data_IF_380065725866
#
_entry.id   IF_380065725866
#
_cell.length_a   1.000
_cell.length_b   1.000
_cell.length_c   1.000
_cell.angle_alpha   90.00
_cell.angle_beta   90.00
_cell.angle_gamma   90.00
#
_symmetry.space_group_name_H-M   'P 1'
#
loop_
_entity.id
_entity.type
_entity.pdbx_description
1 polymer ?
#
# COMPACT_ATOMS: atom_id res chain seq x y z
N UNK A 1 -22.46 -11.60 22.16
CA UNK A 1 -22.36 -12.03 23.80
C UNK A 1 -21.19 -12.48 23.86
N UNK A 2 -20.31 -11.75 25.19
CA UNK A 2 -18.77 -11.68 25.14
C UNK A 2 -18.95 -12.97 25.95
N UNK A 3 -17.46 -13.81 25.02
CA UNK A 3 -17.32 -14.78 25.87
C UNK A 3 -16.76 -14.78 27.10
N UNK A 4 -16.32 -16.02 28.24
CA UNK A 4 -15.50 -15.80 29.06
C UNK A 4 -13.87 -15.81 28.34
N UNK A 5 -13.30 -16.17 27.47
CA UNK A 5 -12.51 -15.68 27.12
C UNK A 5 -11.88 -14.77 26.47
N UNK A 6 -12.59 -13.89 25.83
CA UNK A 6 -13.17 -12.81 24.97
C UNK A 6 -12.54 -11.40 26.60
N UNK A 7 -13.28 -12.01 27.87
CA UNK A 7 -13.43 -11.20 29.10
C UNK A 7 -12.12 -10.98 29.52
N UNK A 8 -11.08 -12.09 29.80
CA UNK A 8 -10.14 -12.62 29.94
C UNK A 8 -9.05 -12.07 29.13
N UNK A 9 -9.34 -12.00 27.93
CA UNK A 9 -8.14 -11.52 26.98
C UNK A 9 -8.26 -10.06 27.26
N UNK A 10 -9.19 -9.19 27.06
CA UNK A 10 -9.70 -7.94 27.35
C UNK A 10 -8.71 -7.41 28.77
N UNK A 11 -9.33 -8.23 29.95
CA UNK A 11 -8.06 -7.95 30.88
C UNK A 11 -6.72 -7.90 30.83
N UNK A 12 -6.36 -9.05 30.36
CA UNK A 12 -4.73 -9.19 30.03
C UNK A 12 -4.51 -7.80 28.60
N UNK A 13 -5.38 -7.77 28.22
CA UNK A 13 -4.80 -6.31 27.43
C UNK A 13 -5.00 -5.17 27.83
N UNK A 14 -5.59 -4.80 28.94
CA UNK A 14 -5.16 -3.56 30.23
C UNK A 14 -4.51 -3.71 30.96
N UNK A 15 -3.51 -4.45 31.01
CA UNK A 15 -2.20 -4.85 31.52
C UNK A 15 -1.12 -4.30 30.75
N UNK A 16 -1.07 -4.98 29.74
CA UNK A 16 -0.03 -4.35 28.38
C UNK A 16 -0.27 -3.70 27.64
N UNK A 17 -1.35 -2.85 28.01
CA UNK A 17 -1.28 -1.44 27.20
C UNK A 17 -0.79 -0.06 27.57
N UNK A 18 -0.36 -0.64 28.75
CA UNK A 18 0.34 0.46 29.55
C UNK A 18 1.55 0.64 28.80
N UNK A 19 2.42 -0.90 28.34
CA UNK A 19 3.80 -0.31 27.35
C UNK A 19 3.19 0.14 26.32
N UNK A 20 1.91 0.92 25.93
CA UNK A 20 1.90 1.42 24.34
C UNK A 20 1.45 0.26 23.29
N UNK A 21 0.06 0.61 23.02
CA UNK A 21 -0.55 0.24 21.50
C UNK A 21 -0.69 0.98 20.60
N UNK A 22 0.34 1.00 19.53
CA UNK A 22 0.04 1.66 17.90
C UNK A 22 -0.90 1.55 17.63
N UNK A 23 -1.49 -0.11 17.31
CA UNK A 23 -2.54 -0.58 16.71
C UNK A 23 -4.26 -0.07 17.41
N UNK A 24 -4.12 0.23 18.63
CA UNK A 24 -5.08 0.71 19.45
C UNK A 24 -5.08 2.30 19.26
N UNK A 25 -4.26 3.17 19.20
CA UNK A 25 -4.49 4.73 18.60
C UNK A 25 -4.52 4.70 17.24
N UNK A 26 -4.26 4.18 16.48
CA UNK A 26 -4.53 4.19 15.23
C UNK A 26 -6.27 3.69 14.87
N UNK A 27 -6.79 2.49 15.39
CA UNK A 27 -7.94 2.10 15.53
C UNK A 27 -9.15 2.93 15.23
N UNK A 28 -9.38 3.50 16.22
CA UNK A 28 -10.04 4.60 16.09
C UNK A 28 -10.31 6.17 15.05
N UNK A 29 -8.89 6.37 14.23
CA UNK A 29 -8.52 7.01 13.23
C UNK A 29 -9.30 6.58 11.56
N UNK A 30 -9.74 5.47 11.99
CA UNK A 30 -10.51 5.01 10.82
C UNK A 30 -11.61 4.08 10.86
N UNK A 31 -13.06 4.41 10.26
CA UNK A 31 -14.23 4.20 10.40
C UNK A 31 -14.01 2.72 9.54
N UNK A 32 -13.68 1.56 10.16
CA UNK A 32 -13.15 0.36 9.18
C UNK A 32 -14.33 -0.23 9.17
N UNK A 33 -15.65 0.32 9.41
CA UNK A 33 -17.48 -0.18 9.20
C UNK A 33 -17.85 0.08 7.62
N UNK A 34 -17.04 1.50 6.79
CA UNK A 34 -16.99 1.62 5.81
C UNK A 34 -16.48 0.92 4.55
N UNK A 35 -15.56 -0.28 4.99
CA UNK A 35 -15.07 -0.83 4.15
C UNK A 35 -15.85 -2.22 3.73
N UNK A 36 -17.32 -2.12 4.74
CA UNK A 36 -18.16 -3.50 4.54
C UNK A 36 -18.72 -3.86 3.32
N UNK A 37 -19.40 -2.50 3.06
CA UNK A 37 -20.17 -2.41 1.64
C UNK A 37 -19.04 -2.62 0.19
N UNK A 38 -17.80 -1.96 0.50
CA UNK A 38 -17.07 -2.11 -0.48
C UNK A 38 -16.73 -3.72 -0.86
N UNK A 39 -17.16 -4.39 0.64
CA UNK A 39 -16.02 -5.86 0.28
C UNK A 39 -17.54 -7.43 0.17
N UNK A 40 -17.95 -6.97 0.90
CA UNK A 40 -19.43 -7.42 1.01
C UNK A 40 -20.20 -8.05 -0.79
N UNK A 41 -19.91 -7.35 -1.37
CA UNK A 41 -20.71 -8.17 -2.52
C UNK A 41 -19.24 -8.80 -3.18
N UNK A 42 -18.34 -8.93 -2.86
CA UNK A 42 -17.39 -10.08 -3.21
C UNK A 42 -18.02 -11.44 -2.82
N UNK A 43 -18.46 -11.62 -1.96
CA UNK A 43 -19.10 -13.00 -1.59
C UNK A 43 -20.31 -13.48 -1.63
N UNK A 44 -20.37 -14.26 -2.45
CA UNK A 44 -21.25 -15.03 -3.50
C UNK A 44 -21.98 -16.22 -2.90
N UNK A 45 -23.06 -15.67 -1.21
CA UNK A 45 -23.82 -15.96 -0.41
C UNK A 45 -25.52 -16.05 -1.11
N UNK A 46 -25.16 -15.58 -2.27
CA UNK A 46 -27.46 -15.16 -2.61
C UNK A 46 -27.39 -16.73 -2.88
N UNK A 47 -26.67 -17.83 -2.61
CA UNK A 47 -27.21 -18.54 -3.10
C UNK A 47 -28.06 -19.76 -2.38
N UNK A 48 -29.50 -20.25 -2.57
CA UNK A 48 -30.34 -20.93 -1.99
C UNK A 48 -29.71 -21.87 -1.00
N UNK A 49 -28.77 -22.72 -1.21
CA UNK A 49 -27.76 -23.47 -0.21
C UNK A 49 -26.86 -23.08 0.61
N UNK A 50 -27.25 -21.86 0.66
CA UNK A 50 -26.88 -21.59 1.97
C UNK A 50 -25.48 -21.63 2.67
N UNK A 51 -24.05 -21.07 1.88
CA UNK A 51 -22.86 -21.27 2.11
C UNK A 51 -22.13 -20.95 4.08
N UNK A 52 -21.25 -21.27 4.23
CA UNK A 52 -20.81 -21.01 5.96
C UNK A 52 -20.72 -19.61 5.82
N UNK A 53 -21.40 -18.59 6.83
CA UNK A 53 -21.08 -17.62 7.07
C UNK A 53 -19.94 -16.94 6.89
N UNK A 54 -19.64 -15.95 5.68
CA UNK A 54 -18.37 -15.26 5.49
C UNK A 54 -17.83 -14.67 7.24
N UNK A 55 -16.39 -14.91 7.00
CA UNK A 55 -15.89 -13.73 7.80
C UNK A 55 -16.32 -12.40 7.81
N UNK A 56 -16.04 -11.45 8.70
CA UNK A 56 -16.34 -10.22 9.22
C UNK A 56 -15.39 -9.33 7.66
N UNK A 57 -16.00 -8.67 7.28
CA UNK A 57 -15.59 -7.80 6.19
C UNK A 57 -14.45 -7.32 6.42
N UNK A 58 -14.58 -6.60 7.97
CA UNK A 58 -14.06 -5.61 8.86
C UNK A 58 -12.97 -6.37 9.00
N UNK A 59 -13.19 -7.83 9.26
CA UNK A 59 -11.94 -8.11 10.25
C UNK A 59 -10.60 -9.21 9.28
N UNK A 60 -11.41 -9.18 7.90
CA UNK A 60 -10.81 -9.52 6.72
C UNK A 60 -9.84 -8.15 6.15
N UNK A 61 -10.03 -6.79 6.12
CA UNK A 61 -9.26 -5.85 5.81
C UNK A 61 -7.90 -5.57 6.56
N UNK A 62 -8.53 -5.38 8.27
CA UNK A 62 -7.60 -5.56 9.53
C UNK A 62 -6.07 -6.48 9.53
N UNK A 63 -7.02 -7.95 8.79
CA UNK A 63 -5.67 -9.27 8.37
C UNK A 63 -4.39 -8.41 7.68
N UNK A 64 -5.52 -7.33 6.59
CA UNK A 64 -4.26 -7.21 5.44
C UNK A 64 -3.51 -6.33 5.91
N UNK A 65 -4.33 -5.14 6.81
CA UNK A 65 -3.07 -4.56 7.43
C UNK A 65 -2.24 -4.90 7.97
N UNK A 66 -2.15 -5.91 8.89
CA UNK A 66 -1.67 -6.58 9.75
C UNK A 66 -0.27 -6.62 9.46
N UNK A 67 -0.93 -7.73 8.05
CA UNK A 67 0.36 -8.25 7.11
C UNK A 67 1.04 -7.37 6.61
N UNK A 68 0.50 -6.51 5.89
CA UNK A 68 1.39 -5.39 5.17
C UNK A 68 2.37 -4.51 6.21
N UNK A 69 1.52 -3.89 7.37
CA UNK A 69 2.60 -3.28 8.18
C UNK A 69 3.84 -4.24 8.98
N UNK A 70 3.21 -5.10 9.49
CA UNK A 70 4.60 -5.80 9.82
C UNK A 70 5.15 -7.08 9.38
N UNK A 71 5.25 -7.33 7.84
CA UNK A 71 5.97 -7.59 6.92
C UNK A 71 5.46 -9.42 7.06
N UNK A 72 3.93 -9.85 7.55
CA UNK A 72 3.83 -10.88 7.93
C UNK A 72 3.52 -12.13 6.92
N UNK A 73 4.11 -13.27 6.32
CA UNK A 73 3.58 -14.56 5.98
C UNK A 73 1.80 -14.78 6.15
N UNK A 74 1.39 -15.37 5.36
CA UNK A 74 0.29 -16.31 5.56
C UNK A 74 0.18 -16.69 6.68
N UNK A 75 1.05 -17.98 7.13
CA UNK A 75 0.86 -18.70 8.14
C UNK A 75 1.81 -17.94 9.73
N UNK A 76 2.29 -16.42 9.53
CA UNK A 76 2.34 -16.00 10.43
C UNK A 76 1.25 -15.25 10.92
N UNK A 77 0.83 -14.50 10.17
CA UNK A 77 -0.54 -14.04 10.52
C UNK A 77 -1.55 -14.71 10.79
N UNK A 78 -1.92 -15.92 10.66
CA UNK A 78 -2.16 -17.01 11.40
C UNK A 78 -2.58 -16.97 12.55
N UNK A 79 -0.92 -17.39 12.84
CA UNK A 79 -0.24 -17.65 14.26
C UNK A 79 -0.53 -16.23 15.15
N UNK A 80 0.10 -15.06 14.75
CA UNK A 80 0.01 -14.04 15.26
C UNK A 80 -1.47 -13.36 15.42
N UNK A 81 -2.32 -13.38 14.73
CA UNK A 81 -3.84 -12.72 15.18
C UNK A 81 -4.34 -13.76 15.72
N UNK A 82 -4.24 -15.33 16.17
CA UNK A 82 -4.79 -15.79 17.57
C UNK A 82 -3.59 -15.56 18.92
N UNK A 83 -2.25 -15.14 18.87
CA UNK A 83 -1.41 -15.59 19.69
C UNK A 83 -1.33 -13.95 20.31
N UNK A 84 -1.14 -13.20 19.80
CA UNK A 84 -0.97 -11.56 19.95
C UNK A 84 -1.93 -10.83 20.48
N UNK A 85 -1.80 -10.40 22.05
CA UNK A 85 -3.10 -9.89 22.63
C UNK A 85 -3.34 -8.53 21.62
N UNK A 86 -2.00 -7.67 21.33
CA UNK A 86 -2.89 -5.88 20.51
C UNK A 86 -2.89 -6.68 19.40
N UNK A 87 -2.54 -7.59 18.58
CA UNK A 87 -3.52 -8.11 17.06
C UNK A 87 -5.22 -8.47 17.66
N UNK A 88 -5.49 -8.99 18.94
CA UNK A 88 -6.35 -9.82 19.02
C UNK A 88 -7.87 -8.30 19.57
N UNK A 89 -7.14 -7.87 20.39
CA UNK A 89 -7.42 -6.66 20.34
C UNK A 89 -7.88 -5.21 18.92
N UNK A 90 -6.83 -5.42 18.27
CA UNK A 90 -7.10 -4.61 16.76
C UNK A 90 -8.26 -5.54 15.85
N UNK A 91 -8.72 -6.79 15.81
CA UNK A 91 -9.22 -7.65 15.45
C UNK A 91 -10.67 -7.49 15.72
N UNK A 92 -10.67 -6.22 17.23
CA UNK A 92 -11.78 -7.12 17.85
C UNK A 92 -12.39 -7.92 18.43
N UNK A 93 -11.24 -8.98 18.49
CA UNK A 93 -11.40 -10.35 20.06
C UNK A 93 -12.25 -11.29 19.10
N UNK A 94 -11.77 -11.69 17.56
CA UNK A 94 -12.70 -12.90 17.00
C UNK A 94 -12.19 -14.58 17.58
N UNK A 95 -13.33 -14.73 17.69
CA UNK A 95 -13.77 -16.44 18.35
C UNK A 95 -12.34 -16.75 18.06
N UNK A 96 -12.17 -17.38 16.54
CA UNK A 96 -11.22 -17.82 16.05
C UNK A 96 -10.75 -17.19 14.60
N UNK A 97 -9.32 -17.03 14.61
CA UNK A 97 -8.70 -16.03 13.74
C UNK A 97 -8.82 -16.94 12.37
N UNK A 98 -9.31 -16.28 10.84
CA UNK A 98 -9.17 -16.80 9.63
C UNK A 98 -7.70 -17.69 9.20
N UNK A 99 -8.42 -18.96 8.91
CA UNK A 99 -6.94 -19.40 8.49
C UNK A 99 -6.31 -18.72 7.02
N UNK A 100 -4.89 -19.12 6.53
CA UNK A 100 -3.87 -18.56 6.01
C UNK A 100 -5.14 -18.63 4.58
N UNK A 101 -5.32 -19.84 4.70
CA UNK A 101 -6.17 -19.91 3.09
C UNK A 101 -7.10 -19.56 2.94
N UNK A 102 -8.30 -18.54 3.89
CA UNK A 102 -8.85 -18.14 3.92
C UNK A 102 -8.53 -16.26 3.44
N UNK A 103 -7.65 -16.07 4.12
CA UNK A 103 -6.68 -14.28 3.72
C UNK A 103 -6.07 -14.29 2.39
N UNK A 104 -5.47 -16.03 1.85
CA UNK A 104 -5.23 -16.16 0.54
C UNK A 104 -6.58 -15.84 -0.04
N UNK A 105 -7.59 -16.52 -0.38
CA UNK A 105 -8.64 -16.37 -1.35
C UNK A 105 -9.31 -14.96 -0.93
N UNK A 106 -9.44 -14.25 -0.22
CA UNK A 106 -9.67 -12.89 0.09
C UNK A 106 -8.74 -11.78 -0.64
N UNK A 107 -7.32 -11.94 -0.80
CA UNK A 107 -6.34 -10.95 -1.83
C UNK A 107 -6.57 -11.29 -3.07
N UNK A 108 -6.56 -12.63 -3.49
CA UNK A 108 -7.51 -13.68 -4.94
C UNK A 108 -8.70 -12.85 -5.30
N UNK A 109 -9.81 -12.60 -4.65
CA UNK A 109 -10.79 -12.00 -4.87
C UNK A 109 -10.83 -9.99 -4.74
N UNK A 110 -9.82 -9.70 -4.30
CA UNK A 110 -9.37 -8.36 -4.10
C UNK A 110 -9.02 -7.75 -5.42
N UNK A 111 -8.22 -8.84 -6.05
CA UNK A 111 -6.99 -8.74 -7.23
C UNK A 111 -8.08 -8.72 -8.14
N UNK A 112 -9.01 -9.71 -8.73
CA UNK A 112 -9.71 -10.24 -9.37
C UNK A 112 -10.87 -9.28 -9.53
N UNK A 113 -11.48 -8.92 -8.52
CA UNK A 113 -12.54 -7.72 -8.22
C UNK A 113 -11.55 -6.47 -8.52
N UNK A 114 -10.79 -6.12 -8.36
CA UNK A 114 -10.13 -4.38 -8.11
C UNK A 114 -10.85 -3.85 -7.12
N UNK A 115 -11.03 -4.09 -6.43
CA UNK A 115 -11.90 -3.83 -5.06
C UNK A 115 -11.01 -3.23 -4.07
N UNK A 116 -9.60 -3.71 -4.05
CA UNK A 116 -8.36 -2.65 -3.44
C UNK A 116 -8.28 -1.51 -3.61
N UNK A 117 -8.91 -0.76 -4.94
CA UNK A 117 -8.72 0.90 -5.41
C UNK A 117 -10.16 0.82 -4.47
N UNK A 118 -11.42 0.35 -4.37
CA UNK A 118 -12.44 0.96 -3.96
C UNK A 118 -12.07 1.21 -2.68
N UNK A 119 -11.22 0.68 -1.54
CA UNK A 119 -11.15 0.52 -0.55
C UNK A 119 -9.60 1.81 -0.07
N UNK A 120 -8.91 1.84 -1.01
CA UNK A 120 -8.43 3.00 -1.65
C UNK A 120 -8.71 4.43 -1.31
N UNK A 121 -10.10 3.77 -2.03
CA UNK A 121 -10.74 5.65 -2.11
C UNK A 121 -11.74 5.64 -1.25
N UNK A 122 -12.06 4.53 -0.23
CA UNK A 122 -12.54 4.91 0.78
C UNK A 122 -12.40 5.61 2.12
N UNK A 123 -10.50 5.06 2.07
CA UNK A 123 -9.49 5.41 3.02
C UNK A 123 -9.11 6.93 2.72
N UNK A 124 -9.00 7.03 1.67
CA UNK A 124 -8.96 8.77 0.77
C UNK A 124 -9.89 9.70 1.33
N UNK A 125 -11.19 9.23 0.83
CA UNK A 125 -12.66 9.77 1.30
C UNK A 125 -12.34 10.06 3.20
N UNK A 126 -12.33 9.27 3.95
CA UNK A 126 -11.87 9.44 5.09
C UNK A 126 -11.59 10.03 5.38
N UNK A 127 -10.03 10.09 4.88
CA UNK A 127 -9.34 11.69 5.45
C UNK A 127 -9.34 12.97 4.66
N UNK A 128 -10.32 12.97 3.95
CA UNK A 128 -10.35 14.01 3.37
C UNK A 128 -11.82 15.10 4.69
N UNK A 129 -12.63 14.28 4.55
CA UNK A 129 -13.68 14.32 5.74
C UNK A 129 -12.95 15.00 7.37
N UNK A 130 -11.91 14.17 7.38
CA UNK A 130 -10.89 14.39 8.84
C UNK A 130 -10.20 16.19 8.40
N UNK A 131 -10.32 16.78 6.88
CA UNK A 131 -9.63 17.97 6.64
C UNK A 131 -8.13 17.62 6.41
N UNK A 132 -7.50 16.19 6.01
CA UNK A 132 -6.25 15.81 5.85
C UNK A 132 -6.27 16.00 4.36
N UNK A 133 -6.50 17.22 3.38
CA UNK A 133 -6.51 17.40 1.93
C UNK A 133 -5.23 17.81 2.18
N UNK A 134 -4.89 18.23 0.71
CA UNK A 134 -4.04 18.67 -0.13
C UNK A 134 -3.48 19.86 0.24
N UNK A 135 -2.95 20.59 0.88
CA UNK A 135 -2.79 22.11 0.84
C UNK A 135 -1.20 22.86 0.39
N UNK A 136 -0.19 21.86 0.87
CA UNK A 136 0.72 22.61 0.11
C UNK A 136 1.74 22.31 -1.03
N UNK A 137 0.68 21.80 -2.01
CA UNK A 137 1.15 20.43 -3.12
C UNK A 137 1.64 19.41 -3.20
N UNK A 138 1.79 18.73 -3.75
CA UNK A 138 2.30 17.06 -3.69
C UNK A 138 3.70 16.57 -4.18
N UNK A 139 4.21 15.61 -3.96
CA UNK A 139 5.87 15.06 -4.78
C UNK A 139 5.23 13.68 -5.06
N UNK A 140 5.23 13.87 -6.63
CA UNK A 140 5.36 12.34 -6.70
C UNK A 140 6.65 11.69 -7.35
N UNK A 141 7.16 10.65 -6.92
CA UNK A 141 7.91 9.70 -7.46
C UNK A 141 7.57 8.30 -7.42
N UNK A 142 8.53 7.36 -7.51
CA UNK A 142 8.43 5.97 -8.19
C UNK A 142 9.92 5.41 -7.72
N UNK A 143 9.29 3.25 -7.15
CA UNK A 143 10.13 3.19 -6.12
C UNK A 143 10.37 1.70 -7.24
N UNK A 144 11.15 0.95 -7.23
CA UNK A 144 11.16 -0.81 -7.83
C UNK A 144 10.90 -1.35 -6.66
N UNK A 145 9.88 -2.69 -7.19
CA UNK A 145 9.69 -3.20 -5.65
C UNK A 145 10.20 -4.27 -6.71
N UNK A 146 11.22 -5.55 -6.41
CA UNK A 146 11.72 -6.47 -6.94
C UNK A 146 11.26 -8.06 -6.98
N UNK A 147 10.85 -8.29 -7.70
CA UNK A 147 10.12 -10.15 -7.72
C UNK A 147 11.28 -11.07 -8.37
N UNK A 148 10.81 -12.44 -8.05
CA UNK A 148 12.14 -13.65 -8.38
C UNK A 148 12.15 -13.05 -9.94
N UNK A 149 12.78 -13.50 -11.12
CA UNK A 149 12.57 -13.72 -12.16
C UNK A 149 12.68 -15.25 -12.75
N UNK A 150 12.98 -16.04 -11.82
CA UNK A 150 13.13 -17.71 -11.55
C UNK A 150 14.58 -17.82 -12.71
N UNK A 151 14.96 -19.02 -12.54
CA UNK A 151 15.86 -19.60 -13.42
C UNK A 151 15.88 -20.33 -15.08
N UNK A 152 14.49 -19.78 -15.31
CA UNK A 152 14.34 -19.93 -16.79
C UNK A 152 15.03 -18.67 -17.40
N UNK A 153 15.31 -19.33 -19.34
CA UNK A 153 15.92 -18.17 -19.38
C UNK A 153 14.02 -17.17 -20.13
N UNK A 154 14.56 -16.27 -20.17
CA UNK A 154 13.23 -15.00 -20.24
C UNK A 154 12.16 -15.64 -21.48
N UNK A 155 12.78 -15.66 -22.49
CA UNK A 155 12.14 -16.77 -23.86
C UNK A 155 10.97 -17.88 -23.73
N UNK A 156 11.37 -18.31 -22.27
CA UNK A 156 10.00 -20.10 -21.66
C UNK A 156 8.87 -18.84 -21.33
N UNK A 157 7.61 -18.61 -21.89
CA UNK A 157 6.61 -18.30 -20.97
C UNK A 157 6.19 -19.55 -20.02
N UNK A 158 5.98 -18.57 -18.89
CA UNK A 158 5.86 -19.38 -17.47
C UNK A 158 4.16 -20.14 -18.22
N UNK A 159 4.01 -21.45 -18.55
CA UNK A 159 2.76 -21.72 -18.36
C UNK A 159 1.85 -21.47 -17.04
N UNK A 160 0.57 -21.37 -17.66
CA UNK A 160 -0.65 -21.17 -16.68
C UNK A 160 -0.33 -21.84 -14.97
N UNK A 161 -0.43 -22.96 -14.99
CA UNK A 161 -0.81 -23.76 -13.35
C UNK A 161 0.70 -24.25 -13.03
N UNK A 162 1.77 -23.01 -13.55
CA UNK A 162 2.94 -23.66 -12.82
C UNK A 162 2.99 -22.75 -11.40
N UNK A 163 3.65 -23.97 -10.08
CA UNK A 163 3.56 -23.69 -8.73
C UNK A 163 5.05 -22.98 -8.37
N UNK A 164 5.00 -21.55 -8.88
CA UNK A 164 6.40 -20.92 -8.82
C UNK A 164 6.46 -19.72 -7.98
N UNK A 165 7.74 -19.31 -7.17
CA UNK A 165 7.76 -17.80 -7.05
C UNK A 165 7.92 -17.02 -8.30
N UNK A 166 8.30 -17.61 -9.47
CA UNK A 166 8.76 -16.96 -10.96
C UNK A 166 7.52 -15.90 -11.08
N UNK A 167 7.83 -14.27 -11.10
CA UNK A 167 7.14 -13.31 -11.41
C UNK A 167 6.47 -13.88 -13.23
N UNK A 168 5.16 -13.74 -13.39
CA UNK A 168 4.70 -13.96 -14.20
C UNK A 168 4.41 -12.54 -15.22
N UNK A 169 4.03 -11.10 -14.33
CA UNK A 169 3.77 -10.02 -15.02
C UNK A 169 5.05 -8.90 -14.55
N UNK A 170 6.33 -9.39 -13.56
CA UNK A 170 7.41 -8.14 -13.39
C UNK A 170 8.44 -8.65 -14.51
N UNK A 171 8.85 -6.96 -14.86
CA UNK A 171 9.73 -6.81 -16.18
C UNK A 171 10.98 -6.45 -15.97
N UNK A 172 12.06 -6.94 -16.54
CA UNK A 172 13.47 -6.19 -16.47
C UNK A 172 13.43 -5.33 -16.95
N UNK A 173 14.31 -4.04 -16.32
CA UNK A 173 14.71 -2.43 -16.70
C UNK A 173 15.88 -2.47 -16.24
N UNK A 174 17.29 -1.85 -17.05
CA UNK A 174 18.09 -0.83 -16.18
C UNK A 174 18.52 0.39 -16.12
N UNK A 175 18.63 0.99 -14.42
CA UNK A 175 19.02 1.50 -14.54
C UNK A 175 20.22 2.38 -13.40
N UNK A 176 21.22 1.98 -14.17
CA UNK A 176 22.71 2.06 -13.32
C UNK A 176 22.90 0.47 -13.62
N UNK A 177 22.15 -0.43 -12.84
CA UNK A 177 22.18 -2.06 -12.67
C UNK A 177 20.60 -2.35 -13.23
N UNK A 178 20.87 -3.80 -13.45
CA UNK A 178 19.50 -4.27 -13.99
C UNK A 178 18.24 -4.33 -12.98
N UNK A 179 16.91 -4.25 -12.97
CA UNK A 179 16.04 -4.82 -11.44
C UNK A 179 14.85 -5.31 -12.65
N UNK A 180 14.54 -6.52 -11.54
CA UNK A 180 13.54 -7.49 -12.19
C UNK A 180 12.38 -7.07 -11.07
N UNK A 181 10.92 -7.06 -11.74
CA UNK A 181 9.83 -6.75 -10.68
C UNK A 181 8.65 -5.76 -11.37
N UNK A 182 8.37 -4.85 -10.95
CA UNK A 182 7.42 -4.04 -10.17
C UNK A 182 7.80 -2.74 -10.06
N UNK A 183 7.10 -1.10 -9.97
CA UNK A 183 7.39 -0.17 -9.65
C UNK A 183 6.30 0.47 -9.01
N UNK A 184 6.63 0.63 -7.56
CA UNK A 184 5.09 1.43 -7.05
C UNK A 184 5.93 3.24 -7.33
N UNK A 185 4.67 3.57 -8.36
CA UNK A 185 4.05 4.93 -8.28
C UNK A 185 3.25 5.50 -7.16
N UNK A 186 3.82 6.64 -6.19
CA UNK A 186 2.96 7.61 -5.50
C UNK A 186 3.28 8.40 -5.89
N UNK A 187 2.27 9.15 -4.98
CA UNK A 187 1.63 11.22 -4.80
C UNK A 187 1.49 10.90 -3.45
N UNK A 188 2.25 11.70 -2.74
CA UNK A 188 2.34 11.96 -0.92
C UNK A 188 1.88 13.72 -0.74
N UNK A 189 1.16 14.11 0.05
CA UNK A 189 0.83 15.38 0.33
C UNK A 189 2.48 15.86 1.25
N UNK A 190 2.40 17.45 0.62
CA UNK A 190 3.10 17.79 1.45
C UNK A 190 3.05 18.69 2.98
N UNK A 191 1.41 18.81 3.23
CA UNK A 191 1.37 19.15 4.82
C UNK A 191 1.25 17.99 5.99
N UNK A 192 0.65 16.71 5.13
CA UNK A 192 0.53 16.04 6.16
C UNK A 192 1.56 14.55 6.06
N UNK A 193 1.98 14.52 5.27
CA UNK A 193 2.99 13.26 4.61
C UNK A 193 2.23 12.28 4.16
N UNK A 194 0.69 12.57 4.02
CA UNK A 194 -0.15 11.04 3.71
C UNK A 194 0.33 10.34 2.12
N UNK A 195 0.33 9.54 2.29
CA UNK A 195 -0.11 8.76 0.69
C UNK A 195 -1.40 9.24 -0.04
N UNK A 196 -1.75 9.97 -0.92
CA UNK A 196 -3.00 10.04 -1.25
C UNK A 196 -3.23 9.90 -2.86
N UNK A 197 -2.55 9.13 -3.87
CA UNK A 197 -2.60 8.49 -4.93
C UNK A 197 -0.90 7.47 -4.77
N UNK A 198 -2.06 6.01 -5.47
CA UNK A 198 -0.68 4.78 -5.90
C UNK A 198 -1.35 4.57 -6.91
N UNK A 199 -0.28 3.99 -8.20
CA UNK A 199 -0.31 3.18 -9.10
C UNK A 199 1.30 1.84 -9.17
N UNK A 200 0.69 0.80 -9.49
CA UNK A 200 1.78 -0.02 -9.35
C UNK A 200 1.64 -0.85 -11.05
N UNK A 201 3.01 -0.86 -11.47
CA UNK A 201 2.98 -1.25 -12.74
C UNK A 201 4.37 -1.94 -12.96
N UNK A 202 4.42 -3.08 -14.15
CA UNK A 202 5.78 -3.75 -14.27
C UNK A 202 6.84 -2.37 -14.37
N UNK A 203 8.17 -2.59 -14.26
CA UNK A 203 9.50 -1.97 -13.87
C UNK A 203 9.78 -1.55 -15.25
N UNK A 204 9.05 -1.79 -16.60
CA UNK A 204 10.09 -1.31 -17.67
C UNK A 204 8.55 -0.16 -17.96
N UNK A 205 8.04 0.04 -17.37
CA UNK A 205 6.78 1.81 -17.55
C UNK A 205 7.94 2.47 -17.26
N UNK A 206 7.97 3.11 -18.54
CA UNK A 206 8.82 4.82 -17.75
C UNK A 206 7.62 5.86 -16.87
N UNK A 207 8.34 6.39 -15.58
CA UNK A 207 7.93 7.03 -14.94
C UNK A 207 6.64 8.10 -15.50
N UNK A 208 7.52 8.99 -16.46
CA UNK A 208 6.52 9.70 -16.76
C UNK A 208 5.40 9.37 -17.84
N UNK A 209 4.99 7.85 -17.66
CA UNK A 209 3.84 7.67 -18.40
C UNK A 209 2.64 7.42 -17.40
N UNK A 210 2.78 7.65 -16.07
CA UNK A 210 1.99 7.86 -15.09
C UNK A 210 1.98 8.51 -14.36
N UNK A 211 0.54 9.48 -14.20
CA UNK A 211 0.69 10.90 -13.79
C UNK A 211 -0.62 10.55 -12.44
N UNK A 212 -0.14 10.96 -10.77
CA UNK A 212 -0.82 10.85 -10.37
C UNK A 212 -1.99 11.96 -9.65
N UNK A 213 -1.29 13.18 -10.33
CA UNK A 213 -1.74 14.36 -10.05
C UNK A 213 -2.94 14.48 -10.64
N UNK A 214 -3.52 16.06 -9.92
CA UNK A 214 -5.11 16.45 -9.91
C UNK A 214 -4.93 17.91 -10.14
N UNK A 215 -5.66 18.68 -11.11
CA UNK A 215 -5.85 19.78 -11.31
C UNK A 215 -5.85 20.83 -10.46
N UNK A 216 -5.09 21.98 -10.46
CA UNK A 216 -5.33 22.83 -9.16
C UNK A 216 -4.26 22.41 -8.21
N UNK A 217 -3.21 21.41 -8.40
CA UNK A 217 -2.38 21.06 -7.10
C UNK A 217 -0.74 21.09 -7.83
N UNK A 218 -0.04 21.36 -7.12
CA UNK A 218 1.58 21.88 -7.81
C UNK A 218 2.17 20.79 -7.72
N UNK A 219 3.07 19.82 -8.57
CA UNK A 219 3.40 18.35 -7.96
C UNK A 219 4.85 18.53 -8.39
N UNK A 220 5.57 18.00 -7.32
CA UNK A 220 7.13 17.98 -7.82
C UNK A 220 7.43 16.93 -7.99
N UNK A 221 8.18 16.59 -8.92
CA UNK A 221 8.45 15.30 -10.13
C UNK A 221 10.25 15.38 -10.25
N UNK A 222 10.71 14.00 -10.56
CA UNK A 222 12.00 14.18 -10.80
C UNK A 222 12.49 14.02 -12.35
N UNK A 223 13.65 14.18 -12.80
CA UNK A 223 13.81 14.62 -14.10
C UNK A 223 13.74 13.57 -15.08
N UNK A 224 13.27 12.42 -14.58
CA UNK A 224 12.51 11.01 -14.99
C UNK A 224 11.38 11.66 -15.88
N UNK A 225 10.78 12.82 -15.29
CA UNK A 225 9.03 13.01 -15.23
C UNK A 225 9.20 13.98 -16.62
N UNK A 226 10.42 14.73 -17.06
CA UNK A 226 10.59 15.86 -18.06
C UNK A 226 10.28 15.34 -19.18
N UNK A 227 9.41 16.31 -19.76
CA UNK A 227 8.80 16.43 -21.36
C UNK A 227 7.33 15.68 -21.53
N UNK A 228 6.71 15.43 -20.13
CA UNK A 228 5.43 15.24 -19.78
C UNK A 228 4.39 15.99 -18.86
N UNK A 229 3.53 16.94 -19.32
CA UNK A 229 2.68 17.92 -19.07
C UNK A 229 2.00 17.19 -17.74
N UNK A 230 2.10 17.38 -16.15
CA UNK A 230 1.12 16.54 -15.29
C UNK A 230 -0.11 17.46 -15.53
N UNK A 231 -1.28 17.09 -15.21
CA UNK A 231 -2.81 17.49 -14.83
C UNK A 231 -2.89 18.75 -13.93
N UNK A 232 -2.06 18.26 -12.95
CA UNK A 232 -1.09 19.60 -11.92
C UNK A 232 -0.77 20.37 -12.65
N UNK A 233 -0.17 21.52 -11.82
CA UNK A 233 0.91 22.19 -11.89
C UNK A 233 2.12 21.90 -12.04
N UNK A 234 2.97 22.36 -12.87
CA UNK A 234 4.18 21.24 -13.64
C UNK A 234 5.46 22.40 -12.41
N UNK A 235 6.01 21.20 -11.74
CA UNK A 235 7.16 21.34 -10.70
C UNK A 235 8.47 20.44 -10.68
N UNK A 236 8.08 19.91 -12.01
CA UNK A 236 9.36 18.95 -12.63
C UNK A 236 10.60 19.39 -12.93
N UNK A 237 11.67 18.42 -12.06
CA UNK A 237 12.93 18.99 -12.19
C UNK A 237 13.63 19.02 -14.02
N UNK A 238 13.72 19.78 -14.45
CA UNK A 238 14.77 19.75 -15.69
C UNK A 238 16.23 18.75 -15.68
N UNK A 239 16.64 18.32 -17.01
CA UNK A 239 18.08 17.55 -16.86
C UNK A 239 18.72 18.29 -18.15
N UNK A 240 19.92 18.17 -18.24
CA UNK A 240 20.88 18.59 -19.11
C UNK A 240 20.64 17.45 -20.66
N UNK A 241 20.75 18.05 -21.39
CA UNK A 241 20.48 17.32 -22.95
C UNK A 241 21.76 17.42 -23.78
N UNK A 242 21.99 16.53 -24.57
CA UNK A 242 23.82 16.49 -25.02
C UNK A 242 23.27 17.92 -25.89
N UNK A 243 25.01 18.89 -25.51
CA UNK A 243 25.11 20.18 -26.00
C UNK A 243 24.41 21.16 -25.58
N UNK A 244 23.41 20.97 -24.52
CA UNK A 244 22.31 21.40 -23.62
C UNK A 244 22.65 21.69 -22.29
N UNK A 245 23.51 22.05 -21.73
CA UNK A 245 23.90 22.30 -20.69
C UNK A 245 22.98 23.40 -19.73
N UNK A 246 22.15 22.54 -18.33
CA UNK A 246 21.30 23.37 -16.99
C UNK A 246 22.35 24.81 -17.03
N UNK A 247 21.28 26.17 -17.53
CA UNK A 247 21.46 27.01 -16.88
C UNK A 247 21.33 27.43 -15.46
N UNK A 248 22.27 28.29 -14.83
CA UNK A 248 22.25 28.46 -13.59
C UNK A 248 20.86 28.42 -13.04
N UNK A 249 19.32 29.26 -13.36
CA UNK A 249 18.67 29.26 -12.95
C UNK A 249 17.99 28.03 -12.78
N UNK A 250 18.11 27.17 -13.55
CA UNK A 250 17.45 26.11 -14.10
C UNK A 250 18.30 24.89 -12.68
N UNK A 251 19.51 25.18 -12.34
CA UNK A 251 20.24 24.33 -11.54
C UNK A 251 19.27 25.38 -10.00
N UNK A 252 19.27 26.32 -9.68
CA UNK A 252 18.80 26.83 -8.81
C UNK A 252 17.21 26.03 -8.80
N UNK A 253 16.60 26.44 -9.67
CA UNK A 253 15.00 25.93 -9.29
C UNK A 253 15.17 24.21 -9.15
N UNK A 254 16.02 23.49 -9.97
CA UNK A 254 15.95 22.02 -9.41
C UNK A 254 16.38 21.63 -7.82
N UNK A 255 17.66 22.66 -6.98
CA UNK A 255 17.63 22.82 -5.73
C UNK A 255 16.67 22.74 -4.98
N UNK A 256 15.66 23.90 -5.42
CA UNK A 256 14.08 24.05 -4.73
C UNK A 256 13.51 22.94 -4.90
N UNK A 257 13.23 22.57 -6.03
CA UNK A 257 12.42 21.70 -6.04
C UNK A 257 13.07 20.20 -5.40
N UNK A 258 14.00 19.80 -4.97
CA UNK A 258 14.39 19.16 -4.63
C UNK A 258 14.54 18.80 -3.31
N UNK A 259 14.51 20.18 -2.70
CA UNK A 259 14.28 20.40 -0.78
C UNK A 259 12.60 19.74 -0.77
N UNK A 260 11.78 20.73 -1.61
CA UNK A 260 10.61 20.05 -1.42
C UNK A 260 9.91 18.72 -1.89
N UNK A 261 11.05 17.73 -2.06
CA UNK A 261 10.76 16.53 -2.77
C UNK A 261 11.37 15.42 -1.85
N UNK A 262 12.46 16.03 -1.09
CA UNK A 262 12.86 15.44 0.05
C UNK A 262 11.87 14.18 0.82
N UNK A 263 10.84 15.21 1.70
CA UNK A 263 9.71 14.44 2.17
C UNK A 263 9.30 13.09 1.60
N UNK A 264 9.37 13.29 -0.01
CA UNK A 264 8.48 11.96 -0.30
C UNK A 264 9.28 10.48 -0.62
N UNK A 265 10.74 10.69 -0.31
CA UNK A 265 11.63 9.41 -0.01
C UNK A 265 10.68 8.44 1.43
N UNK A 266 10.83 8.93 2.44
CA UNK A 266 10.00 8.32 3.17
C UNK A 266 9.32 7.28 2.87
N UNK A 267 8.01 7.85 2.61
CA UNK A 267 7.07 6.31 3.05
C UNK A 267 7.84 5.27 2.07
N UNK A 268 8.62 5.52 0.79
CA UNK A 268 9.20 4.30 0.09
C UNK A 268 9.66 3.38 1.59
N UNK A 269 11.20 4.15 2.40
CA UNK A 269 11.99 3.84 2.84
C UNK A 269 11.35 3.09 4.16
N UNK A 270 9.96 3.33 4.39
CA UNK A 270 9.46 2.77 5.49
C UNK A 270 9.03 1.51 5.02
N UNK A 271 8.19 1.84 3.69
CA UNK A 271 6.99 0.47 3.00
C UNK A 271 8.34 -0.34 2.52
N UNK A 272 10.11 -0.16 2.26
CA UNK A 272 10.47 -1.54 2.42
C UNK A 272 11.58 -1.91 3.20
N UNK A 273 12.07 -0.55 4.20
CA UNK A 273 12.78 -1.36 5.22
C UNK A 273 12.39 -1.85 6.71
N UNK A 274 10.86 -1.36 6.92
CA UNK A 274 10.36 -1.44 8.20
C UNK A 274 9.14 -2.60 7.42
N UNK A 275 8.63 -2.29 6.71
CA UNK A 275 7.29 -2.85 6.10
C UNK A 275 7.63 -4.44 5.60
N UNK A 276 8.93 -4.55 5.10
CA UNK A 276 9.65 -5.70 4.52
C UNK A 276 8.73 -6.13 3.20
N UNK A 277 8.26 -5.15 2.28
CA UNK A 277 7.52 -4.81 1.11
C UNK A 277 8.30 -4.63 -0.14
N UNK A 278 9.56 -4.47 -0.42
CA UNK A 278 10.53 -3.82 -1.32
C UNK A 278 10.49 -5.25 -2.15
N UNK A 279 10.53 -6.64 -1.83
CA UNK A 279 10.57 -7.64 -2.80
C UNK A 279 8.91 -8.11 -2.04
N UNK A 280 8.73 -8.92 -3.67
CA UNK A 280 7.21 -9.11 -3.67
C UNK A 280 7.62 -11.02 -3.76
N UNK A 281 6.59 -11.90 -3.24
CA UNK A 281 6.90 -13.06 -3.69
C UNK A 281 5.40 -14.13 -4.58
N UNK A 282 4.62 -12.60 -4.99
CA UNK A 282 3.56 -12.88 -5.93
C UNK A 282 3.92 -12.46 -7.18
N UNK A 283 2.78 -12.69 -8.04
CA UNK A 283 3.43 -13.50 -9.62
C UNK A 283 2.89 -12.14 -10.45
N UNK A 284 1.28 -12.05 -10.30
CA UNK A 284 0.99 -10.92 -11.21
C UNK A 284 0.78 -9.77 -10.72
N UNK A 285 0.46 -8.90 -11.84
CA UNK A 285 0.40 -7.39 -11.39
C UNK A 285 -0.85 -7.46 -10.15
N UNK A 286 -1.87 -7.84 -10.78
CA UNK A 286 -3.24 -7.53 -9.55
C UNK A 286 -2.76 -7.91 -8.15
N UNK A 287 -1.86 -9.29 -7.88
CA UNK A 287 -1.75 -9.47 -6.50
C UNK A 287 -0.66 -8.36 -5.90
N UNK A 288 0.24 -8.07 -6.72
CA UNK A 288 1.32 -7.12 -6.72
C UNK A 288 0.55 -5.54 -6.58
N UNK A 289 -0.69 -5.36 -7.17
CA UNK A 289 -0.99 -4.04 -6.55
C UNK A 289 -1.94 -4.31 -5.54
N UNK A 290 -2.50 -5.27 -4.88
CA UNK A 290 -3.36 -5.44 -3.83
C UNK A 290 -2.29 -5.15 -2.80
N UNK A 291 -0.95 -5.70 -2.86
CA UNK A 291 -0.20 -5.64 -2.04
C UNK A 291 0.81 -4.23 -1.25
N UNK A 292 0.81 -3.80 -2.65
CA UNK A 292 0.95 -2.49 -2.29
C UNK A 292 0.25 -1.48 -1.80
N UNK A 293 -0.68 -1.38 -2.21
CA UNK A 293 -2.26 -0.70 -1.93
C UNK A 293 -2.60 -0.95 -0.31
N UNK A 294 -1.71 -2.13 0.36
CA UNK A 294 -2.50 -2.61 1.98
C UNK A 294 -0.78 -1.77 2.37
N UNK A 295 -0.05 -1.91 1.71
CA UNK A 295 1.52 -1.43 2.00
C UNK A 295 1.61 0.08 2.79
N UNK A 296 0.87 1.05 1.36
CA UNK A 296 0.14 2.28 1.37
C UNK A 296 -0.63 2.73 2.45
N UNK A 297 -1.53 1.72 2.68
CA UNK A 297 -2.67 2.21 3.66
C UNK A 297 -1.77 1.95 5.16
N UNK A 298 -1.28 0.65 5.33
CA UNK A 298 -0.10 0.51 6.62
C UNK A 298 0.70 2.15 6.78
N UNK A 299 1.10 2.40 5.51
CA UNK A 299 1.91 3.50 5.83
C UNK A 299 1.16 4.78 6.45
N UNK A 300 0.16 5.22 5.73
CA UNK A 300 -0.78 6.40 5.98
C UNK A 300 -1.50 6.14 7.28
N UNK A 301 -1.97 4.85 8.09
CA UNK A 301 -2.20 4.29 9.38
C UNK A 301 -0.85 4.80 10.71
N UNK A 302 0.32 4.64 10.38
CA UNK A 302 1.46 4.59 10.84
C UNK A 302 1.70 6.42 11.44
N UNK A 303 1.27 7.32 10.00
CA UNK A 303 1.63 8.70 9.21
C UNK A 303 0.17 8.94 10.65
N UNK A 304 -1.12 8.53 10.49
CA UNK A 304 -2.03 9.50 11.26
C UNK A 304 -1.65 9.43 12.55
N UNK A 305 -1.30 8.15 13.05
CA UNK A 305 -0.67 8.23 14.70
C UNK A 305 0.53 9.15 14.87
N UNK A 306 1.32 9.56 13.96
CA UNK A 306 2.24 10.34 14.07
C UNK A 306 1.70 11.96 14.30
N UNK A 307 0.68 12.11 13.31
CA UNK A 307 0.24 13.46 13.72
C UNK A 307 -0.36 13.96 14.78
N UNK A 308 -1.23 13.20 15.70
CA UNK A 308 -1.72 13.57 16.98
C UNK A 308 -2.89 14.19 16.31
N UNK A 309 -4.09 14.24 17.97
CA UNK A 309 -5.28 14.69 17.73
C UNK A 309 -5.99 15.10 16.49
N UNK A 310 -6.33 14.10 15.45
CA UNK A 310 -7.11 14.92 14.05
C UNK A 310 -7.88 13.67 13.80
#
# INVERSE_FOLDING_TARGET
MDSFDSYVIRKLYKETAKHGDKLAEIEPRIDWNKFTPIIQPMYNNQSPSGGRPNTDPVLMVKLLVLQAWYGLSDPELERQAGNRIDFMHFLGYPKKAPDYSTVWRFRERLAETGRDKLIWEELQRQLDEKGLTVKKGVVQDASFITSDPGHARADKPRGDEAKTRRSRDGAWVKKGRSFFGYKLHMKMDLTYGLIRELETTPANVHDSRVDLSLPGEVVYRDKGYQGVEPRGWDATMKRASRGHPLGIRDKLRNMRISRKRCPGERPFAVIKRVFGSGHVLVTSLSRVRVKMTFACLGFNLVQLGRLGGV
#
